data_IF_931908564108
#
_entry.id   IF_931908564108
#
_cell.length_a   1.000
_cell.length_b   1.000
_cell.length_c   1.000
_cell.angle_alpha   90.00
_cell.angle_beta   90.00
_cell.angle_gamma   90.00
#
_symmetry.space_group_name_H-M   'P 1'
#
loop_
_entity.id
_entity.type
_entity.pdbx_description
1 polymer ?
#
# COMPACT_ATOMS: atom_id res chain seq x y z
N UNK A 1 8.57 25.47 -4.15
CA UNK A 1 8.15 23.91 -4.35
C UNK A 1 6.61 24.33 -5.34
N UNK A 2 5.52 24.42 -4.53
CA UNK A 2 4.76 24.22 -5.19
C UNK A 2 4.34 24.57 -6.75
N UNK A 3 5.05 25.80 -7.02
CA UNK A 3 5.19 26.60 -8.57
C UNK A 3 5.57 25.31 -9.06
N UNK A 4 6.82 25.09 -8.75
CA UNK A 4 7.54 23.78 -9.66
C UNK A 4 6.35 22.18 -9.98
N UNK A 5 5.63 22.38 -8.88
CA UNK A 5 4.91 21.02 -8.99
C UNK A 5 3.71 21.03 -9.57
N UNK A 6 3.04 22.58 -9.57
CA UNK A 6 1.71 22.60 -10.21
C UNK A 6 1.95 23.07 -11.75
N UNK A 7 3.15 22.47 -12.26
CA UNK A 7 3.60 22.86 -14.08
C UNK A 7 3.21 21.21 -14.11
N UNK A 8 2.58 20.22 -13.68
CA UNK A 8 2.42 18.62 -13.82
C UNK A 8 0.79 18.51 -13.60
N UNK A 9 -0.13 19.47 -12.93
CA UNK A 9 -0.83 19.08 -12.51
C UNK A 9 -2.09 18.80 -14.15
N UNK A 10 -3.20 18.01 -13.32
CA UNK A 10 -3.90 17.65 -14.39
C UNK A 10 -4.06 17.05 -15.93
N UNK A 11 -4.91 16.79 -16.45
CA UNK A 11 -4.23 16.05 -18.27
C UNK A 11 -3.52 16.50 -18.84
N UNK A 12 -2.98 17.76 -18.78
CA UNK A 12 -2.57 18.61 -19.80
C UNK A 12 -1.23 19.15 -18.68
N UNK A 13 -0.98 18.46 -18.18
CA UNK A 13 0.18 18.65 -16.88
C UNK A 13 1.69 17.93 -17.55
N UNK A 14 2.47 19.38 -17.67
CA UNK A 14 3.73 18.86 -18.74
C UNK A 14 4.62 17.94 -17.44
N UNK A 15 5.38 17.61 -18.40
CA UNK A 15 6.55 16.81 -18.69
C UNK A 15 7.36 17.37 -18.03
N UNK A 16 8.34 16.73 -16.49
CA UNK A 16 9.23 17.69 -15.88
C UNK A 16 10.66 16.74 -16.28
N UNK A 17 12.12 17.56 -16.41
CA UNK A 17 13.27 17.13 -16.46
C UNK A 17 13.91 17.34 -15.24
N UNK A 18 14.05 15.80 -14.03
CA UNK A 18 15.19 16.23 -13.12
C UNK A 18 16.28 15.67 -12.83
N UNK A 19 17.34 15.92 -12.31
CA UNK A 19 18.49 15.03 -11.75
C UNK A 19 17.73 13.78 -10.98
N UNK A 20 18.35 12.26 -11.54
CA UNK A 20 18.27 11.39 -11.23
C UNK A 20 18.56 11.45 -9.53
N UNK A 21 17.60 11.10 -8.67
CA UNK A 21 18.14 10.84 -7.48
C UNK A 21 19.47 9.93 -6.89
N UNK A 22 18.28 8.23 -8.30
CA UNK A 22 19.18 7.10 -7.95
C UNK A 22 20.46 7.03 -8.68
N UNK A 23 20.95 7.61 -9.76
CA UNK A 23 22.04 8.12 -10.58
C UNK A 23 23.13 9.33 -10.76
N UNK A 24 24.20 9.28 -10.30
CA UNK A 24 25.03 10.15 -10.24
C UNK A 24 25.07 10.63 -11.79
N UNK A 25 24.63 11.66 -12.08
CA UNK A 25 24.45 12.46 -13.74
C UNK A 25 23.41 11.68 -14.46
N UNK A 26 22.45 10.95 -13.83
CA UNK A 26 21.47 10.57 -14.33
C UNK A 26 20.56 12.00 -14.28
N UNK A 27 19.56 11.53 -15.36
CA UNK A 27 18.04 12.33 -15.54
C UNK A 27 16.88 11.26 -15.43
N UNK A 28 15.93 11.97 -14.88
CA UNK A 28 14.36 11.57 -14.75
C UNK A 28 13.62 12.89 -15.63
N UNK A 29 12.93 11.81 -16.47
CA UNK A 29 11.64 12.35 -16.83
C UNK A 29 10.50 12.08 -16.32
N UNK A 30 9.42 12.97 -15.74
CA UNK A 30 8.52 12.29 -14.79
C UNK A 30 7.25 13.90 -15.18
N UNK A 31 6.12 13.11 -14.94
CA UNK A 31 4.93 13.85 -14.82
C UNK A 31 4.51 13.63 -13.31
N UNK A 32 4.78 12.85 -12.43
CA UNK A 32 4.67 12.69 -11.33
C UNK A 32 5.16 13.96 -10.16
N UNK A 33 3.88 14.52 -9.75
CA UNK A 33 4.37 15.49 -8.34
C UNK A 33 5.07 15.01 -7.14
N UNK A 34 4.63 13.60 -6.88
CA UNK A 34 5.53 13.31 -5.64
C UNK A 34 7.49 13.31 -6.08
N UNK A 35 7.73 12.49 -6.94
CA UNK A 35 8.78 12.28 -7.70
C UNK A 35 9.51 14.14 -8.01
N UNK A 36 8.98 14.96 -8.22
CA UNK A 36 9.34 16.17 -8.97
C UNK A 36 9.50 17.19 -7.05
N UNK A 37 8.66 16.78 -6.32
CA UNK A 37 8.46 16.96 -4.95
C UNK A 37 9.90 16.47 -4.23
N UNK A 38 10.12 16.02 -4.10
CA UNK A 38 11.23 15.03 -3.47
C UNK A 38 12.92 15.42 -4.52
N UNK A 39 12.78 16.07 -5.38
CA UNK A 39 14.16 16.02 -5.86
C UNK A 39 14.72 17.73 -5.33
N UNK A 40 13.28 18.50 -5.15
CA UNK A 40 13.80 20.10 -4.41
C UNK A 40 14.03 19.40 -3.02
N UNK A 41 15.08 20.53 -3.04
CA UNK A 41 16.21 21.06 -1.70
C UNK A 41 16.00 22.37 -1.93
N UNK A 42 16.83 23.07 -0.79
CA UNK A 42 16.54 24.00 -0.39
C UNK A 42 18.06 24.34 0.55
N UNK A 43 18.83 25.27 0.08
CA UNK A 43 20.21 25.40 0.79
C UNK A 43 19.43 25.72 2.55
N UNK A 44 18.98 27.15 2.35
CA UNK A 44 18.65 27.08 3.44
C UNK A 44 17.40 26.26 4.45
N UNK A 45 18.46 26.40 6.01
CA UNK A 45 17.30 25.20 6.32
C UNK A 45 15.77 25.40 7.15
N UNK A 46 15.35 26.57 6.87
CA UNK A 46 14.04 26.88 7.58
C UNK A 46 13.76 27.25 6.15
N UNK A 47 13.66 27.16 4.91
CA UNK A 47 13.44 27.40 4.13
C UNK A 47 12.87 26.00 3.77
N UNK A 48 14.22 24.85 4.04
CA UNK A 48 14.04 23.52 3.58
C UNK A 48 13.06 22.58 5.03
N UNK A 49 12.66 23.57 5.63
CA UNK A 49 11.76 22.82 6.41
C UNK A 49 10.70 22.97 5.82
N UNK A 50 9.86 23.83 5.73
CA UNK A 50 9.15 23.94 5.18
C UNK A 50 8.46 23.48 3.54
N UNK A 51 9.92 22.84 2.51
CA UNK A 51 10.23 21.97 1.89
C UNK A 51 9.50 20.23 2.63
N UNK A 52 10.32 20.32 3.38
CA UNK A 52 9.93 18.68 4.34
C UNK A 52 8.56 18.60 4.35
N UNK A 53 7.98 19.88 4.71
CA UNK A 53 6.19 19.41 5.68
C UNK A 53 5.77 19.46 4.43
N UNK A 54 5.46 20.55 3.02
CA UNK A 54 4.86 19.52 2.07
C UNK A 54 5.44 18.42 1.27
N UNK A 55 6.32 18.05 1.67
CA UNK A 55 6.62 16.68 1.34
C UNK A 55 5.83 15.83 1.60
N UNK A 56 6.23 15.48 2.92
CA UNK A 56 5.50 14.78 4.28
C UNK A 56 3.57 14.66 3.55
N UNK A 57 3.26 15.77 3.45
CA UNK A 57 1.64 15.95 2.98
C UNK A 57 1.32 15.17 2.03
N UNK A 58 2.43 15.32 0.57
CA UNK A 58 2.75 14.62 -0.62
C UNK A 58 2.55 13.14 -0.77
N UNK A 59 3.81 12.79 0.48
CA UNK A 59 4.16 10.95 0.69
C UNK A 59 3.06 10.09 1.25
N UNK A 60 2.42 11.10 2.29
CA UNK A 60 0.89 10.50 3.15
C UNK A 60 -0.26 10.14 2.14
N UNK A 61 -0.79 11.26 1.17
CA UNK A 61 -1.11 11.50 -0.10
C UNK A 61 -0.78 9.84 -1.31
N UNK A 62 -0.21 9.79 -1.59
CA UNK A 62 0.96 8.90 -2.19
C UNK A 62 0.33 7.27 -1.69
N UNK A 63 0.21 7.45 -0.22
CA UNK A 63 0.45 5.92 0.78
C UNK A 63 -0.51 5.85 1.06
N UNK A 64 -1.73 6.82 1.61
CA UNK A 64 -3.28 6.65 1.69
C UNK A 64 -3.65 6.49 0.63
N UNK A 65 -4.15 7.22 -0.44
CA UNK A 65 -5.07 7.11 -1.73
C UNK A 65 -4.37 7.12 -2.76
N UNK A 66 -2.73 6.83 -3.09
CA UNK A 66 -2.45 6.48 -4.53
C UNK A 66 -2.49 7.21 -5.38
N UNK A 67 -2.90 8.72 -5.10
CA UNK A 67 -2.89 9.94 -5.90
C UNK A 67 -3.08 10.89 -5.39
N UNK A 68 -3.13 12.21 -6.18
CA UNK A 68 -3.75 13.23 -5.77
C UNK A 68 -2.61 14.19 -4.77
N UNK A 69 -0.88 13.88 -5.11
CA UNK A 69 -0.29 14.15 -4.51
C UNK A 69 -0.06 15.73 -4.98
N UNK A 70 -0.16 15.65 -6.55
CA UNK A 70 0.26 17.23 -7.18
C UNK A 70 -0.87 18.24 -6.07
N UNK A 71 -2.26 17.33 -6.07
CA UNK A 71 -3.05 18.34 -5.64
C UNK A 71 -3.05 18.62 -4.03
N UNK A 72 -2.47 17.83 -3.19
CA UNK A 72 -2.37 18.00 -1.54
C UNK A 72 -1.43 19.41 -1.37
N UNK A 73 -0.18 19.53 -2.22
CA UNK A 73 0.94 20.34 -2.30
C UNK A 73 0.19 21.82 -2.66
N UNK A 74 -0.40 21.56 -3.54
CA UNK A 74 -1.28 22.90 -4.36
C UNK A 74 -2.57 23.65 -2.77
N UNK A 75 -2.90 22.52 -2.59
CA UNK A 75 -3.89 22.88 -1.81
C UNK A 75 -2.85 23.38 0.17
N UNK A 76 -2.18 22.56 0.52
CA UNK A 76 -1.30 23.01 1.35
C UNK A 76 -0.80 24.72 1.42
N UNK A 77 -0.02 24.67 -0.07
CA UNK A 77 0.03 26.08 -0.34
C UNK A 77 -0.69 27.03 -0.09
N UNK A 78 -2.34 26.94 -1.03
CA UNK A 78 -3.12 27.82 -0.64
C UNK A 78 -3.72 28.35 0.36
N UNK A 79 -3.74 27.54 1.70
CA UNK A 79 -4.49 26.96 2.76
C UNK A 79 -3.26 28.26 3.77
N UNK A 80 -1.65 27.91 3.36
CA UNK A 80 -0.67 28.31 4.02
C UNK A 80 -0.83 30.08 3.74
N UNK A 81 -1.17 30.05 2.49
CA UNK A 81 -0.81 31.73 1.46
C UNK A 81 -2.12 32.28 2.42
N UNK A 82 -3.38 31.91 2.25
CA UNK A 82 -4.81 32.47 2.70
C UNK A 82 -4.92 32.94 4.20
N UNK A 83 -3.94 31.94 5.02
CA UNK A 83 -4.30 31.86 6.25
C UNK A 83 -2.96 33.32 7.26
N UNK A 84 -1.83 33.19 6.11
CA UNK A 84 -0.88 34.66 5.93
C UNK A 84 -1.64 35.38 5.66
N UNK A 85 -2.29 35.94 4.80
CA UNK A 85 -3.19 37.47 4.28
C UNK A 85 -3.91 37.56 5.23
N UNK A 86 -4.67 36.57 5.65
CA UNK A 86 -6.15 37.01 6.77
C UNK A 86 -5.96 36.16 8.21
N UNK A 87 -4.96 35.81 8.52
CA UNK A 87 -4.80 36.07 10.19
C UNK A 87 -4.01 37.17 10.71
N UNK A 88 -4.35 37.59 11.51
CA UNK A 88 -3.84 39.39 12.18
C UNK A 88 -2.96 38.56 13.53
N UNK A 89 -1.98 38.73 13.58
CA UNK A 89 -0.99 38.74 14.63
C UNK A 89 -1.75 38.85 16.15
N UNK A 90 -3.02 39.59 16.46
CA UNK A 90 -3.83 39.81 17.24
C UNK A 90 -5.32 38.43 17.67
N UNK A 91 -5.00 37.93 16.71
CA UNK A 91 -6.15 36.76 16.21
C UNK A 91 -5.40 35.49 17.31
N UNK A 92 -6.68 34.69 17.64
CA UNK A 92 -7.12 33.38 18.21
C UNK A 92 -6.32 32.28 17.41
N UNK A 93 -5.10 32.27 17.06
CA UNK A 93 -4.82 31.00 16.21
C UNK A 93 -5.54 29.74 16.53
N UNK A 94 -5.19 29.29 17.29
CA UNK A 94 -5.79 28.42 18.04
C UNK A 94 -7.24 27.97 17.71
N UNK A 95 -7.83 28.72 18.38
CA UNK A 95 -9.68 28.82 17.62
C UNK A 95 -9.69 28.76 16.28
N UNK A 96 -9.15 29.33 16.10
CA UNK A 96 -9.01 29.29 13.81
C UNK A 96 -8.66 27.65 13.80
N UNK A 97 -7.60 27.32 14.12
CA UNK A 97 -7.12 25.80 13.44
C UNK A 97 -8.18 25.00 13.88
N UNK A 98 -9.52 25.45 15.36
CA UNK A 98 -9.99 24.23 15.53
C UNK A 98 -11.14 24.44 14.46
N UNK A 99 -11.27 25.50 14.31
CA UNK A 99 -12.94 26.07 12.94
C UNK A 99 -12.55 25.45 11.85
N UNK A 100 -11.11 25.51 11.40
CA UNK A 100 -10.77 24.98 10.14
C UNK A 100 -10.51 23.54 10.18
N UNK A 101 -10.32 23.05 11.30
CA UNK A 101 -10.44 21.56 11.10
C UNK A 101 -11.94 21.04 11.41
N UNK A 102 -12.79 21.49 12.07
CA UNK A 102 -14.00 21.05 11.57
C UNK A 102 -15.04 21.53 10.62
N UNK A 103 -14.51 22.44 10.07
CA UNK A 103 -15.42 23.01 8.81
C UNK A 103 -14.78 21.86 7.44
N UNK A 104 -13.45 21.08 7.77
CA UNK A 104 -12.86 20.19 7.14
C UNK A 104 -13.36 18.94 6.74
N UNK A 105 -13.76 18.61 8.22
CA UNK A 105 -14.69 17.27 7.97
C UNK A 105 -16.04 17.26 7.71
N UNK A 106 -16.83 18.74 7.71
CA UNK A 106 -17.94 19.24 6.59
C UNK A 106 -17.87 18.65 5.38
N UNK A 107 -16.84 19.25 5.15
CA UNK A 107 -16.30 19.75 3.37
C UNK A 107 -16.29 17.95 2.89
N UNK A 108 -15.33 17.09 3.64
CA UNK A 108 -15.24 15.84 3.63
C UNK A 108 -16.55 15.08 3.31
N UNK A 109 -17.33 15.39 4.25
CA UNK A 109 -18.39 14.63 3.83
C UNK A 109 -19.81 14.88 3.07
N UNK A 110 -19.56 16.35 2.52
CA UNK A 110 -19.82 16.54 1.30
C UNK A 110 -19.23 15.96 0.67
N UNK A 111 -17.97 15.92 0.28
CA UNK A 111 -17.38 15.39 -1.19
C UNK A 111 -17.46 13.37 -1.05
N UNK A 112 -17.83 12.81 -0.05
CA UNK A 112 -17.85 11.57 -0.06
C UNK A 112 -19.85 11.54 -0.68
N UNK A 113 -20.25 12.56 -0.01
CA UNK A 113 -21.87 12.29 -0.73
C UNK A 113 -21.64 12.86 -2.23
N UNK A 114 -20.32 13.49 -2.95
CA UNK A 114 -21.01 13.57 -4.58
C UNK A 114 -20.26 12.34 -5.51
N UNK A 115 -19.46 11.32 -4.08
CA UNK A 115 -18.67 10.51 -4.92
C UNK A 115 -19.56 8.99 -5.59
N UNK A 116 -19.02 8.74 -6.44
CA UNK A 116 -19.90 7.78 -7.48
C UNK A 116 -19.55 6.62 -7.15
N UNK A 117 -19.78 5.57 -7.10
CA UNK A 117 -19.13 4.10 -7.40
C UNK A 117 -18.76 3.81 -8.86
N UNK A 118 -17.71 3.69 -8.83
CA UNK A 118 -17.04 3.07 -9.95
C UNK A 118 -17.53 1.53 -11.14
N UNK A 119 -18.21 2.24 -12.36
CA UNK A 119 -18.55 1.11 -12.79
C UNK A 119 -17.35 0.35 -13.66
N UNK A 120 -17.28 -0.74 -14.27
CA UNK A 120 -16.54 -1.61 -15.20
C UNK A 120 -15.43 -0.69 -16.11
N UNK A 121 -16.66 0.67 -16.99
CA UNK A 121 -16.51 1.24 -18.12
C UNK A 121 -15.69 2.63 -17.80
N UNK A 122 -16.11 3.01 -16.65
CA UNK A 122 -15.22 4.07 -15.68
C UNK A 122 -13.88 3.97 -15.67
N UNK A 123 -13.91 2.09 -14.74
CA UNK A 123 -12.33 1.77 -14.47
C UNK A 123 -11.55 1.56 -15.86
N UNK A 124 -11.81 1.44 -17.16
CA UNK A 124 -10.87 1.99 -17.58
C UNK A 124 -10.32 3.24 -18.02
N UNK A 125 -11.52 4.03 -17.79
CA UNK A 125 -11.08 5.62 -18.07
C UNK A 125 -10.12 5.69 -16.74
N UNK A 126 -10.39 5.89 -15.94
CA UNK A 126 -9.44 5.99 -14.73
C UNK A 126 -8.29 5.25 -14.70
N UNK A 127 -8.40 3.66 -15.29
CA UNK A 127 -6.44 3.47 -15.33
C UNK A 127 -6.24 4.02 -16.33
N UNK A 128 -6.98 4.65 -17.47
CA UNK A 128 -5.88 4.85 -18.78
C UNK A 128 -5.62 6.26 -17.92
N UNK A 129 -6.21 7.26 -17.35
CA UNK A 129 -5.80 8.73 -16.79
C UNK A 129 -4.53 8.02 -15.58
N UNK A 130 -4.63 7.23 -14.76
CA UNK A 130 -3.54 6.87 -14.06
C UNK A 130 -2.04 6.23 -14.82
N UNK A 131 -2.80 5.68 -15.47
CA UNK A 131 -1.54 5.17 -17.02
C UNK A 131 -0.88 6.33 -17.82
N UNK A 132 -1.10 7.29 -17.13
CA UNK A 132 -0.40 8.71 -17.82
C UNK A 132 -1.25 8.94 -19.56
N UNK A 133 -2.64 8.20 -19.21
CA UNK A 133 -3.13 8.29 -20.70
C UNK A 133 -2.89 7.39 -22.02
N UNK A 134 -2.15 6.72 -21.28
CA UNK A 134 -1.74 4.98 -22.12
C UNK A 134 -3.29 4.50 -22.25
N UNK A 135 -3.62 4.18 -23.41
CA UNK A 135 -5.25 3.68 -23.16
C UNK A 135 -4.99 2.25 -23.14
N UNK A 136 -3.88 1.09 -23.70
CA UNK A 136 -3.55 -0.37 -23.89
C UNK A 136 -2.96 -0.58 -22.40
N UNK A 137 -1.90 0.01 -21.36
CA UNK A 137 -1.98 0.03 -19.92
C UNK A 137 -3.05 0.38 -19.41
N UNK A 138 -4.07 1.01 -19.43
CA UNK A 138 -4.99 1.49 -18.66
C UNK A 138 -6.37 -0.02 -19.23
N UNK A 139 -6.51 -0.56 -20.30
CA UNK A 139 -7.19 -1.84 -20.80
C UNK A 139 -7.00 -2.78 -20.22
N UNK A 140 -5.61 -3.18 -19.86
CA UNK A 140 -4.86 -4.42 -19.48
C UNK A 140 -5.45 -4.14 -17.52
N UNK A 141 -5.12 -3.08 -16.88
CA UNK A 141 -5.65 -2.61 -15.86
C UNK A 141 -6.59 -2.95 -15.56
N UNK A 142 -7.98 -2.52 -16.14
CA UNK A 142 -8.97 -2.46 -16.02
C UNK A 142 -10.08 -3.56 -16.04
N UNK A 143 -8.72 -4.67 -17.27
CA UNK A 143 -9.30 -5.74 -17.84
C UNK A 143 -8.90 -6.51 -16.48
N UNK A 144 -7.24 -6.55 -15.85
CA UNK A 144 -7.14 -7.27 -14.48
C UNK A 144 -8.05 -7.37 -13.25
N UNK A 145 -7.99 -5.74 -13.00
CA UNK A 145 -9.58 -5.47 -12.25
C UNK A 145 -10.41 -6.41 -12.01
N UNK A 146 -10.95 -6.63 -13.32
CA UNK A 146 -12.34 -7.39 -13.68
C UNK A 146 -12.51 -8.65 -13.41
N UNK A 147 -11.35 -9.00 -14.09
CA UNK A 147 -10.98 -10.48 -13.60
C UNK A 147 -10.40 -10.93 -12.46
N UNK A 148 -10.27 -10.61 -11.52
CA UNK A 148 -9.58 -10.23 -9.98
C UNK A 148 -11.11 -10.02 -8.74
N UNK A 149 -11.79 -9.02 -9.26
CA UNK A 149 -12.88 -8.51 -8.43
C UNK A 149 -12.69 -7.45 -7.47
N UNK A 150 -13.37 -6.83 -7.02
CA UNK A 150 -13.11 -6.03 -5.65
C UNK A 150 -12.20 -5.95 -4.30
N UNK A 151 -11.84 -7.70 -4.20
CA UNK A 151 -11.29 -8.16 -3.45
C UNK A 151 -9.73 -8.45 -3.62
N UNK A 152 -9.87 -8.72 -5.28
CA UNK A 152 -8.44 -9.50 -5.55
C UNK A 152 -7.64 -7.91 -5.53
N UNK A 153 -6.41 -8.47 -5.24
CA UNK A 153 -4.70 -8.31 -5.30
C UNK A 153 -4.16 -7.94 -6.47
N UNK A 154 -3.60 -6.59 -7.14
CA UNK A 154 -3.76 -6.51 -8.37
C UNK A 154 -2.09 -5.89 -8.33
N UNK A 155 -0.90 -6.13 -8.78
CA UNK A 155 0.73 -5.82 -8.26
C UNK A 155 0.98 -5.90 -9.77
N UNK A 156 2.18 -4.66 -9.79
CA UNK A 156 2.97 -4.04 -10.96
C UNK A 156 4.23 -4.45 -11.29
N UNK A 157 4.80 -5.29 -11.81
CA UNK A 157 6.08 -5.67 -12.17
C UNK A 157 6.69 -5.82 -13.18
N UNK A 158 7.74 -5.19 -13.23
CA UNK A 158 8.92 -5.66 -14.54
C UNK A 158 8.77 -6.73 -15.42
N UNK A 159 8.04 -6.74 -16.29
CA UNK A 159 7.99 -8.14 -17.64
C UNK A 159 9.72 -8.48 -17.92
N UNK A 160 9.99 -9.55 -17.68
CA UNK A 160 11.42 -10.14 -18.45
C UNK A 160 11.18 -10.74 -20.21
N UNK A 161 10.02 -10.05 -20.08
CA UNK A 161 9.74 -9.72 -22.04
C UNK A 161 9.72 -8.63 -22.72
N UNK A 162 9.87 -8.17 -23.61
CA UNK A 162 9.58 -6.79 -24.59
C UNK A 162 8.02 -6.44 -24.27
N UNK A 163 7.08 -7.39 -24.04
CA UNK A 163 5.39 -6.92 -24.02
C UNK A 163 5.01 -6.69 -22.42
N UNK A 164 3.76 -6.04 -22.60
CA UNK A 164 3.08 -5.85 -21.53
C UNK A 164 2.25 -6.53 -21.40
N UNK A 165 1.74 -7.59 -20.56
CA UNK A 165 0.72 -8.40 -20.05
C UNK A 165 0.26 -8.66 -18.39
N UNK A 166 -0.55 -9.36 -18.48
CA UNK A 166 -1.29 -9.42 -16.90
C UNK A 166 -1.49 -11.14 -17.04
N UNK A 167 -1.02 -11.59 -16.13
CA UNK A 167 -1.69 -12.66 -15.74
C UNK A 167 -2.13 -12.87 -14.44
N UNK A 168 -3.03 -13.77 -14.28
CA UNK A 168 -4.32 -13.97 -13.18
C UNK A 168 -3.87 -15.25 -12.51
N UNK A 169 -3.88 -15.53 -11.08
CA UNK A 169 -4.05 -16.52 -10.55
C UNK A 169 -4.89 -17.03 -9.73
N UNK A 170 -5.71 -17.58 -9.40
CA UNK A 170 -6.81 -18.19 -8.26
C UNK A 170 -5.62 -17.60 -6.97
N UNK A 171 -5.98 -17.18 -5.74
CA UNK A 171 -5.26 -17.17 -4.40
C UNK A 171 -4.42 -15.86 -4.28
N UNK A 172 -3.83 -16.20 -2.95
CA UNK A 172 -2.82 -15.00 -2.47
C UNK A 172 -1.60 -15.69 -2.76
N UNK A 173 -1.07 -14.81 -3.15
CA UNK A 173 0.62 -15.40 -3.57
C UNK A 173 1.08 -14.37 -2.44
N UNK A 174 1.72 -15.19 -1.47
CA UNK A 174 2.66 -14.27 0.09
C UNK A 174 4.21 -14.82 -0.12
N UNK A 175 4.99 -13.87 -0.55
CA UNK A 175 6.65 -13.83 -0.64
C UNK A 175 6.97 -14.28 0.76
N UNK A 176 6.33 -14.84 1.78
CA UNK A 176 6.91 -15.69 3.00
C UNK A 176 7.04 -17.46 2.58
N UNK A 177 7.78 -18.10 2.97
CA UNK A 177 7.36 -19.46 2.91
C UNK A 177 6.90 -20.19 4.57
N UNK A 178 7.22 -21.48 4.46
CA UNK A 178 6.77 -21.86 5.90
C UNK A 178 8.00 -21.94 7.26
N UNK A 179 7.75 -21.16 7.92
CA UNK A 179 8.68 -21.26 9.16
C UNK A 179 9.71 -22.03 9.76
N UNK A 180 9.52 -23.42 9.14
CA UNK A 180 10.38 -24.53 9.57
C UNK A 180 9.94 -25.48 8.95
N UNK A 181 11.42 -26.25 7.94
CA UNK A 181 11.15 -27.26 7.19
C UNK A 181 11.00 -28.15 7.64
N UNK A 182 10.50 -28.87 8.90
CA UNK A 182 9.76 -29.75 9.17
C UNK A 182 8.11 -29.71 9.47
N UNK A 183 7.60 -28.61 8.32
CA UNK A 183 6.08 -28.87 7.94
C UNK A 183 5.99 -29.18 6.11
N UNK A 184 7.65 -29.48 5.74
CA UNK A 184 7.31 -29.97 4.57
C UNK A 184 6.64 -31.58 4.85
N UNK A 185 5.82 -31.30 3.71
CA UNK A 185 4.86 -32.95 3.43
C UNK A 185 5.54 -33.20 2.35
N UNK A 186 6.08 -32.79 1.12
CA UNK A 186 6.21 -32.67 -0.03
C UNK A 186 7.74 -33.23 -0.34
N UNK A 187 8.53 -34.36 0.28
CA UNK A 187 9.95 -34.39 0.43
C UNK A 187 10.30 -33.85 -0.99
N UNK A 188 10.03 -34.20 -1.93
CA UNK A 188 10.90 -34.18 -3.52
C UNK A 188 10.72 -33.14 -4.20
N UNK A 189 9.67 -32.00 -3.50
CA UNK A 189 9.71 -30.82 -3.95
C UNK A 189 10.14 -29.72 -3.07
N UNK A 190 10.26 -29.71 -2.20
CA UNK A 190 10.71 -28.89 -0.39
C UNK A 190 9.06 -28.40 -0.28
N UNK A 191 8.10 -29.09 -0.73
CA UNK A 191 7.02 -28.32 -0.21
C UNK A 191 6.03 -28.90 0.76
N UNK A 192 5.12 -27.89 1.50
CA UNK A 192 3.75 -28.04 2.21
C UNK A 192 2.88 -27.72 1.21
N UNK A 193 2.11 -29.13 0.99
CA UNK A 193 0.63 -28.67 0.36
C UNK A 193 -0.53 -29.09 1.30
N UNK A 194 -1.45 -28.40 1.33
CA UNK A 194 -2.57 -28.37 2.44
C UNK A 194 -3.91 -28.38 1.56
N UNK A 195 -4.23 -28.82 1.16
CA UNK A 195 -5.93 -29.19 0.70
C UNK A 195 -6.99 -29.07 1.22
N UNK A 196 -8.01 -27.93 1.06
CA UNK A 196 -9.29 -28.10 1.99
C UNK A 196 -8.69 -27.48 3.71
N UNK A 197 -8.07 -26.50 3.55
CA UNK A 197 -7.09 -26.12 4.78
C UNK A 197 -7.83 -24.69 5.33
N UNK A 198 -7.92 -24.94 6.63
CA UNK A 198 -8.54 -24.13 7.36
C UNK A 198 -7.39 -22.73 7.84
N UNK A 199 -7.69 -21.44 7.86
CA UNK A 199 -6.77 -20.49 7.33
C UNK A 199 -7.10 -19.76 8.86
N UNK A 200 -6.25 -19.69 10.06
CA UNK A 200 -6.27 -18.68 11.28
C UNK A 200 -4.83 -17.87 10.72
N UNK A 201 -5.53 -16.49 10.74
CA UNK A 201 -4.57 -15.24 10.85
C UNK A 201 -4.80 -14.57 11.88
N UNK A 202 -3.59 -14.20 12.19
CA UNK A 202 -3.26 -12.59 13.49
C UNK A 202 -2.04 -12.03 13.04
N UNK A 203 -2.28 -10.75 13.10
CA UNK A 203 -1.33 -9.82 13.27
C UNK A 203 -0.77 -9.63 14.55
N UNK A 204 -1.07 -9.91 15.88
CA UNK A 204 -0.54 -10.47 17.22
C UNK A 204 0.52 -11.70 17.09
N UNK A 205 1.41 -11.35 18.05
CA UNK A 205 2.54 -12.86 17.92
C UNK A 205 1.92 -13.81 19.11
N UNK A 206 2.09 -14.74 18.54
CA UNK A 206 1.45 -16.29 19.17
C UNK A 206 2.83 -16.83 19.68
N UNK A 207 2.75 -15.94 21.45
CA UNK A 207 3.91 -16.58 22.11
C UNK A 207 3.86 -17.91 23.34
N UNK A 208 2.51 -18.28 22.79
CA UNK A 208 2.16 -19.35 23.37
C UNK A 208 0.89 -20.23 22.64
N UNK A 209 1.03 -21.77 22.70
CA UNK A 209 0.09 -22.55 22.42
C UNK A 209 -1.11 -22.90 22.66
N UNK A 210 -1.51 -22.17 24.12
CA UNK A 210 -2.74 -21.71 24.89
C UNK A 210 -3.23 -20.64 24.51
N UNK A 211 -2.86 -19.73 24.06
CA UNK A 211 -3.14 -18.58 23.25
C UNK A 211 -4.36 -18.60 22.48
N UNK A 212 -4.30 -20.15 21.46
CA UNK A 212 -4.73 -20.12 20.46
C UNK A 212 -5.29 -22.11 20.46
N UNK A 213 -5.46 -22.59 21.89
CA UNK A 213 -5.78 -23.80 22.04
C UNK A 213 -7.26 -23.72 21.67
N UNK A 214 -8.24 -22.95 21.60
CA UNK A 214 -9.61 -22.84 21.25
C UNK A 214 -9.72 -23.29 19.77
N UNK A 215 -8.86 -23.13 19.32
CA UNK A 215 -8.96 -23.16 17.79
C UNK A 215 -7.67 -24.77 17.18
N UNK A 216 -7.12 -24.96 17.97
CA UNK A 216 -6.29 -26.08 17.41
C UNK A 216 -6.96 -27.37 18.25
N UNK A 217 -7.71 -27.41 18.92
CA UNK A 217 -8.06 -28.54 19.68
C UNK A 217 -9.33 -29.31 18.71
N UNK A 218 -10.34 -28.24 17.92
CA UNK A 218 -11.23 -28.57 17.36
C UNK A 218 -10.70 -29.31 15.75
N UNK A 219 -9.58 -28.55 15.38
CA UNK A 219 -9.19 -28.98 14.23
C UNK A 219 -8.21 -30.12 14.49
N UNK A 220 -7.49 -30.55 15.54
CA UNK A 220 -6.71 -31.93 16.12
C UNK A 220 -7.35 -32.94 16.07
N UNK A 221 -8.83 -32.52 16.94
CA UNK A 221 -9.86 -33.84 17.24
C UNK A 221 -10.60 -34.04 15.72
N UNK A 222 -10.82 -33.05 14.84
CA UNK A 222 -11.84 -33.56 13.36
C UNK A 222 -10.61 -33.87 12.89
N UNK A 223 -9.43 -33.92 12.62
CA UNK A 223 -8.19 -34.49 11.74
C UNK A 223 -7.94 -33.58 10.59
N UNK A 224 -8.44 -32.12 10.56
CA UNK A 224 -8.54 -31.38 9.93
C UNK A 224 -7.20 -30.51 9.70
N UNK A 225 -6.74 -29.68 8.48
CA UNK A 225 -6.04 -28.83 8.40
C UNK A 225 -5.77 -27.56 8.63
N UNK A 226 -4.82 -27.09 8.66
CA UNK A 226 -4.87 -25.46 9.31
C UNK A 226 -3.05 -25.19 8.90
N UNK A 227 -3.49 -24.20 8.55
CA UNK A 227 -2.53 -22.66 7.93
C UNK A 227 -2.36 -21.80 8.88
N UNK A 228 -1.22 -21.37 9.73
CA UNK A 228 -1.81 -20.20 10.86
C UNK A 228 -0.18 -19.18 9.94
N UNK A 229 -1.10 -18.23 9.51
CA UNK A 229 -0.73 -17.14 9.05
C UNK A 229 -0.48 -15.91 10.06
N UNK A 230 0.64 -16.20 10.90
CA UNK A 230 0.73 -15.58 12.34
C UNK A 230 2.35 -15.02 12.73
N UNK A 231 3.09 -13.80 12.99
CA UNK A 231 3.90 -14.12 13.79
C UNK A 231 3.71 -15.25 14.90
N UNK A 232 5.05 -16.37 14.63
CA UNK A 232 5.04 -16.75 16.15
C UNK A 232 6.19 -17.20 16.74
N UNK A 233 6.47 -17.20 18.06
CA UNK A 233 8.18 -17.54 18.65
C UNK A 233 8.01 -18.81 18.29
N UNK A 234 10.13 -19.16 18.18
CA UNK A 234 10.13 -20.30 18.11
C UNK A 234 9.96 -21.07 18.78
N UNK A 235 10.01 -20.97 20.10
CA UNK A 235 8.79 -22.42 20.96
C UNK A 235 7.67 -22.94 20.47
N UNK A 236 7.15 -22.00 20.29
CA UNK A 236 5.64 -22.43 19.42
C UNK A 236 5.63 -23.37 17.90
N UNK A 237 6.57 -22.70 16.88
CA UNK A 237 7.33 -23.25 16.08
C UNK A 237 7.77 -25.08 16.51
N UNK A 238 8.79 -24.50 16.82
CA UNK A 238 9.52 -26.29 17.28
C UNK A 238 8.20 -27.11 17.54
N UNK A 239 7.28 -26.71 18.97
CA UNK A 239 6.31 -27.96 19.23
C UNK A 239 5.29 -28.44 18.16
N UNK A 240 4.67 -26.72 17.36
CA UNK A 240 3.80 -27.48 16.01
C UNK A 240 5.00 -28.39 15.05
N UNK A 241 5.92 -27.83 14.73
CA UNK A 241 6.73 -28.47 14.09
C UNK A 241 7.07 -30.25 14.34
N UNK A 242 7.19 -30.20 15.81
CA UNK A 242 7.71 -31.67 16.43
C UNK A 242 5.85 -32.52 16.33
N UNK A 243 5.08 -31.84 16.59
CA UNK A 243 3.80 -32.41 16.47
C UNK A 243 3.62 -32.89 14.71
N UNK A 244 3.72 -32.17 14.05
CA UNK A 244 3.72 -32.65 12.78
C UNK A 244 4.12 -34.29 12.17
N UNK A 245 5.82 -33.81 13.06
CA UNK A 245 6.65 -35.26 12.89
C UNK A 245 5.89 -36.69 13.59
N UNK A 246 5.28 -36.06 14.87
CA UNK A 246 5.23 -37.27 15.53
C UNK A 246 4.00 -37.54 15.94
N UNK A 247 2.97 -36.97 15.12
CA UNK A 247 1.40 -37.01 15.65
C UNK A 247 0.96 -37.10 14.34
N UNK A 248 1.47 -36.94 13.17
CA UNK A 248 0.99 -36.36 11.88
C UNK A 248 -0.08 -35.53 12.03
N UNK A 249 0.18 -34.60 12.66
CA UNK A 249 -0.81 -32.90 12.53
C UNK A 249 -0.54 -32.44 11.17
N UNK A 250 -1.47 -32.16 10.32
CA UNK A 250 -1.87 -31.21 9.10
C UNK A 250 -1.33 -29.61 9.34
N UNK A 251 -0.58 -29.28 9.64
CA UNK A 251 -0.67 -28.14 10.52
C UNK A 251 0.69 -27.29 9.52
N UNK A 252 0.95 -26.19 9.17
CA UNK A 252 1.62 -25.41 8.24
C UNK A 252 1.84 -24.00 9.43
N UNK A 253 2.65 -23.37 9.65
CA UNK A 253 3.01 -21.71 9.84
C UNK A 253 3.67 -21.24 9.03
N UNK A 254 3.16 -19.99 8.45
CA UNK A 254 4.00 -18.96 7.82
C UNK A 254 3.77 -17.49 8.43
N UNK A 255 5.00 -16.49 8.33
CA UNK A 255 4.91 -15.48 8.78
C UNK A 255 4.28 -14.37 7.90
N UNK A 256 3.44 -13.31 8.32
CA UNK A 256 2.81 -12.33 7.64
C UNK A 256 3.92 -11.74 6.74
N UNK A 257 3.20 -11.37 5.74
CA UNK A 257 4.32 -10.39 4.36
C UNK A 257 4.54 -8.94 4.87
N UNK A 258 3.70 -8.87 5.81
CA UNK A 258 3.85 -6.83 6.24
C UNK A 258 5.20 -7.20 7.60
N UNK A 259 5.19 -7.93 8.17
CA UNK A 259 5.98 -7.94 9.49
C UNK A 259 7.34 -6.87 9.80
N UNK A 260 7.38 -6.41 10.55
CA UNK A 260 8.42 -5.62 10.55
C UNK A 260 8.92 -4.67 9.85
N UNK A 261 7.70 -4.45 8.51
CA UNK A 261 7.88 -3.19 7.18
C UNK A 261 7.21 -2.10 7.91
N UNK A 262 7.69 -1.36 8.82
CA UNK A 262 6.72 0.12 8.95
C UNK A 262 7.41 1.17 8.73
#
# INVERSE_FOLDING_TARGET
>A
MADAVKSTLGPMGNTVIIESPEHTHGITVTKDGVTVAKSIGLIDPVENLAVRMMREAADRTATLAGDGTTTAIVLTEALVRSGMDKIKSTDNKTEILRELLSQTKELIKDLKGQSKKVTKKMLVDVATISANNDSNIGEIIADTYNKVGENGIVTVERSQTSDTYSESTDGLKIDRGYSSNLFINNQKKDECILEDVHIMVSDAEISNLLTIENVLKPIIQEGKKLLIVAPCSTNVINTLAANVMKNSLKICNITPPSFGSV
#
